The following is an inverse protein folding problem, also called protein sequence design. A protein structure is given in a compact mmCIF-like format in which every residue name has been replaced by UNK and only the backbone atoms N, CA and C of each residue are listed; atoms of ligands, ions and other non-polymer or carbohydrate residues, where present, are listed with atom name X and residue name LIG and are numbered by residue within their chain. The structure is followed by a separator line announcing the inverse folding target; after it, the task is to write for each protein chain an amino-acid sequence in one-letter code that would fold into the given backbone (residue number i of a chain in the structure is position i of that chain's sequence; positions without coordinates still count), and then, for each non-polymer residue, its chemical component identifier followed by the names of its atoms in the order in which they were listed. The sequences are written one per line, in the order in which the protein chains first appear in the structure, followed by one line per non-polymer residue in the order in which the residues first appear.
data_IF_973760282134
#
_entry.id   IF_973760282134
#
_cell.length_a   1.000
_cell.length_b   1.000
_cell.length_c   1.000
_cell.angle_alpha   90.00
_cell.angle_beta   90.00
_cell.angle_gamma   90.00
#
_symmetry.space_group_name_H-M   'P 1'
#
loop_
_entity.id
_entity.type
_entity.pdbx_description
1 polymer ?
#
# COMPACT_ATOMS: atom_id res chain seq x y z
N UNK A 1 12.20 -12.22 -2.00
CA UNK A 1 13.72 -11.30 -2.41
C UNK A 1 14.42 -11.05 -1.80
N UNK A 2 15.53 -10.98 -3.05
CA UNK A 2 16.89 -10.18 -2.39
C UNK A 2 17.25 -9.07 -3.25
N UNK A 3 17.34 -7.99 -2.35
CA UNK A 3 17.79 -6.75 -3.18
C UNK A 3 18.89 -6.69 -3.32
N UNK A 4 19.85 -7.36 -4.32
CA UNK A 4 21.45 -7.45 -4.61
C UNK A 4 21.87 -6.32 -5.48
N UNK A 5 23.01 -5.81 -5.38
CA UNK A 5 23.45 -4.93 -6.33
C UNK A 5 22.68 -3.74 -6.54
N UNK A 6 22.46 -2.68 -5.65
CA UNK A 6 21.69 -1.59 -5.78
C UNK A 6 22.22 -0.84 -6.32
N UNK A 7 21.65 -0.03 -7.25
CA UNK A 7 22.62 0.78 -8.10
C UNK A 7 21.63 2.28 -8.70
N UNK A 8 20.05 2.08 -8.09
CA UNK A 8 19.04 3.24 -8.96
C UNK A 8 17.53 2.76 -8.17
N UNK A 9 17.19 3.99 -7.52
CA UNK A 9 16.16 4.19 -6.83
C UNK A 9 15.27 5.01 -6.98
N UNK A 10 14.15 4.38 -7.22
CA UNK A 10 12.80 5.56 -7.57
C UNK A 10 12.11 6.46 -6.66
N UNK A 11 12.05 7.71 -6.80
CA UNK A 11 11.24 8.48 -5.95
C UNK A 11 9.74 8.98 -6.05
N UNK A 12 9.28 8.75 -5.09
CA UNK A 12 8.01 9.52 -5.39
C UNK A 12 7.62 10.15 -3.97
N UNK A 13 6.81 11.28 -4.52
CA UNK A 13 6.37 12.34 -3.12
C UNK A 13 5.10 12.22 -3.32
N UNK A 14 4.23 12.62 -1.96
CA UNK A 14 3.23 12.75 -1.60
C UNK A 14 2.58 14.13 -2.60
N UNK A 15 1.36 13.90 -2.94
CA UNK A 15 1.00 14.84 -4.04
C UNK A 15 0.52 15.94 -3.23
N UNK A 16 -0.03 16.82 -4.26
CA UNK A 16 0.38 18.37 -3.75
C UNK A 16 0.69 18.94 -2.86
N UNK A 17 2.40 18.57 -2.29
CA UNK A 17 3.07 18.82 -1.64
C UNK A 17 4.54 18.98 -1.94
N UNK A 18 4.27 20.47 -2.82
CA UNK A 18 5.73 20.95 -3.17
C UNK A 18 6.76 21.47 -2.57
N UNK A 19 6.47 21.38 -0.97
CA UNK A 19 7.25 21.74 0.35
C UNK A 19 8.31 20.34 0.41
N UNK A 20 7.67 19.42 0.11
CA UNK A 20 8.46 17.80 -0.25
C UNK A 20 9.77 18.42 -0.53
N UNK A 21 10.42 19.46 -1.67
CA UNK A 21 11.46 19.44 -2.20
C UNK A 21 12.80 19.24 -1.85
N UNK A 22 12.51 20.54 -0.12
CA UNK A 22 14.05 20.32 0.41
C UNK A 22 14.36 18.71 1.01
N UNK A 23 13.22 18.25 0.95
CA UNK A 23 13.46 16.57 1.61
C UNK A 23 13.68 15.63 0.61
N UNK A 24 13.37 16.10 -0.56
CA UNK A 24 13.73 15.20 -2.04
C UNK A 24 15.71 15.60 -2.45
N UNK A 25 15.62 16.74 -2.31
CA UNK A 25 17.40 16.51 -2.95
C UNK A 25 17.81 17.00 -1.56
N UNK A 26 17.46 16.69 -0.06
CA UNK A 26 18.44 15.89 0.72
C UNK A 26 18.06 13.98 1.03
N UNK A 27 17.43 13.54 0.51
CA UNK A 27 17.45 12.16 0.26
C UNK A 27 18.29 11.66 -1.08
N UNK A 28 17.96 12.88 -2.53
CA UNK A 28 18.62 12.60 -3.55
C UNK A 28 20.44 12.70 -3.44
N UNK A 29 20.61 13.52 -2.36
CA UNK A 29 21.87 13.69 -2.50
C UNK A 29 22.40 12.63 -1.37
N UNK A 30 21.83 12.09 -0.39
CA UNK A 30 22.05 10.69 0.18
C UNK A 30 22.42 9.39 -0.43
N UNK A 31 21.55 9.32 -1.26
CA UNK A 31 21.75 8.27 -2.59
C UNK A 31 23.10 8.15 -3.52
N UNK A 32 23.16 9.68 -4.05
CA UNK A 32 23.59 9.58 -5.03
C UNK A 32 25.18 9.94 -4.69
N UNK A 33 25.77 10.18 -3.13
CA UNK A 33 26.85 10.27 -2.71
C UNK A 33 27.39 8.80 -2.69
N UNK A 34 26.50 7.76 -2.22
CA UNK A 34 27.00 6.49 -2.72
C UNK A 34 26.91 5.60 -3.84
N UNK A 35 27.36 6.93 -4.80
CA UNK A 35 26.57 6.15 -5.97
C UNK A 35 25.52 5.56 -6.47
N UNK A 36 24.20 5.75 -6.13
CA UNK A 36 23.08 5.14 -6.66
C UNK A 36 22.00 6.42 -7.60
N UNK A 37 21.93 5.91 -8.58
CA UNK A 37 20.78 6.88 -9.63
C UNK A 37 20.05 7.13 -8.83
N UNK A 38 19.55 8.24 -8.94
CA UNK A 38 17.71 8.66 -8.48
C UNK A 38 17.18 9.54 -9.12
N UNK A 39 16.36 8.94 -9.68
CA UNK A 39 14.70 8.60 -10.61
C UNK A 39 13.64 9.66 -10.13
N UNK A 40 13.08 10.81 -10.26
CA UNK A 40 11.96 10.99 -9.96
C UNK A 40 10.90 10.66 -10.59
N UNK A 41 9.49 10.81 -9.82
CA UNK A 41 8.63 10.29 -10.83
C UNK A 41 7.33 11.30 -11.26
N UNK A 42 7.53 11.15 -13.02
CA UNK A 42 6.92 12.51 -13.37
C UNK A 42 5.93 13.54 -12.76
N UNK A 43 5.20 13.09 -12.14
CA UNK A 43 4.56 14.08 -11.30
C UNK A 43 4.88 14.80 -10.35
N UNK A 44 5.51 13.56 -9.69
CA UNK A 44 6.62 14.47 -8.35
C UNK A 44 7.48 15.52 -8.90
N UNK A 45 8.75 15.35 -9.72
CA UNK A 45 9.10 15.89 -10.19
C UNK A 45 8.47 17.00 -10.92
N UNK A 46 7.77 17.24 -11.25
CA UNK A 46 6.76 18.72 -11.87
C UNK A 46 6.39 19.08 -10.53
N UNK A 47 5.33 18.77 -10.06
CA UNK A 47 5.06 19.48 -8.76
C UNK A 47 6.82 20.37 -7.50
N UNK A 48 8.17 19.44 -8.11
CA UNK A 48 9.08 20.30 -7.07
C UNK A 48 10.14 20.94 -8.33
N UNK A 49 9.74 21.26 -9.85
CA UNK A 49 9.88 21.54 -10.92
C UNK A 49 11.47 20.83 -11.19
N UNK A 50 11.54 19.58 -11.04
CA UNK A 50 12.38 18.36 -11.78
C UNK A 50 11.49 17.69 -12.77
N UNK A 51 12.60 17.59 -13.81
CA UNK A 51 12.66 16.72 -14.95
C UNK A 51 12.25 15.35 -14.37
N UNK A 52 10.82 14.34 -14.38
CA UNK A 52 10.82 12.95 -13.62
C UNK A 52 10.34 12.17 -14.90
N UNK A 53 10.59 11.13 -14.45
CA UNK A 53 9.93 10.26 -15.71
C UNK A 53 8.99 9.27 -15.31
N UNK A 54 7.85 8.69 -16.30
CA UNK A 54 6.86 8.23 -16.30
C UNK A 54 6.51 7.20 -15.28
N UNK A 55 5.87 6.40 -14.70
CA UNK A 55 5.89 5.59 -13.66
C UNK A 55 6.41 4.35 -13.79
N UNK A 56 5.91 4.10 -14.68
CA UNK A 56 5.70 2.49 -15.59
C UNK A 56 7.77 2.07 -15.68
N UNK A 57 7.91 3.58 -16.16
CA UNK A 57 9.16 3.75 -17.28
C UNK A 57 10.56 3.40 -16.16
N UNK A 58 10.06 4.73 -14.93
CA UNK A 58 10.86 4.26 -13.39
C UNK A 58 11.46 3.22 -13.78
N UNK A 59 10.05 2.01 -12.79
CA UNK A 59 10.15 1.28 -12.38
C UNK A 59 10.69 0.05 -12.89
N UNK A 60 10.55 0.25 -14.61
CA UNK A 60 11.13 -0.80 -15.33
C UNK A 60 12.64 -0.94 -15.26
N UNK A 61 13.44 0.65 -14.62
CA UNK A 61 14.85 0.80 -14.93
C UNK A 61 15.39 0.63 -12.90
N UNK A 62 14.93 1.11 -11.58
CA UNK A 62 15.13 1.11 -10.82
C UNK A 62 14.91 -0.10 -9.80
N UNK A 63 16.14 -0.14 -8.75
CA UNK A 63 15.93 -1.20 -8.01
C UNK A 63 15.07 -1.47 -7.03
N UNK A 64 14.50 -0.42 -6.78
CA UNK A 64 13.33 -0.13 -5.18
C UNK A 64 12.87 1.30 -5.47
N UNK A 65 11.83 1.60 -4.58
CA UNK A 65 11.20 2.33 -4.66
C UNK A 65 11.07 2.90 -3.07
N UNK A 66 11.49 4.32 -3.33
CA UNK A 66 11.11 5.95 -2.26
C UNK A 66 9.60 6.41 -2.39
N UNK A 67 9.19 5.85 -1.28
CA UNK A 67 8.26 7.21 -0.65
C UNK A 67 8.39 8.46 -0.05
N UNK A 68 8.43 9.52 -0.21
CA UNK A 68 8.42 10.87 0.86
C UNK A 68 7.05 11.01 0.95
N UNK A 69 6.87 10.86 2.10
CA UNK A 69 4.86 11.45 2.45
C UNK A 69 4.71 10.49 3.57
N UNK A 70 3.59 10.13 3.72
CA UNK A 70 2.87 9.40 4.45
C UNK A 70 1.96 7.95 4.23
N UNK A 71 1.54 7.39 5.01
CA UNK A 71 0.72 5.78 4.72
C UNK A 71 0.33 6.06 3.08
N UNK A 72 -0.71 7.02 2.81
CA UNK A 72 -1.49 6.84 1.58
C UNK A 72 -0.18 7.21 0.61
N UNK A 73 0.70 7.48 0.67
CA UNK A 73 1.85 7.59 -0.34
C UNK A 73 2.61 6.40 -0.38
N UNK A 74 2.81 5.86 0.63
CA UNK A 74 3.05 4.44 0.44
C UNK A 74 2.51 3.29 -0.39
N UNK A 75 0.90 3.43 0.07
CA UNK A 75 -0.60 2.58 -0.26
C UNK A 75 -0.30 2.74 -1.91
N UNK A 76 -0.40 4.09 -2.40
CA UNK A 76 -0.74 4.59 -3.68
C UNK A 76 0.48 4.06 -4.59
N UNK A 77 2.14 4.01 -3.72
CA UNK A 77 2.78 3.26 -5.25
C UNK A 77 3.21 1.96 -4.36
N UNK A 78 2.56 1.46 -3.79
CA UNK A 78 2.57 -0.58 -3.70
C UNK A 78 1.24 -1.40 -4.73
N UNK A 79 0.28 0.01 -4.42
CA UNK A 79 -0.73 -0.80 -5.71
C UNK A 79 -0.65 -0.45 -7.30
N UNK A 80 -0.04 0.67 -7.32
CA UNK A 80 0.92 1.02 -8.92
C UNK A 80 2.10 0.15 -8.86
N UNK A 81 3.21 0.00 -8.14
CA UNK A 81 4.32 -1.54 -8.41
C UNK A 81 3.82 -2.60 -8.34
N UNK A 82 2.98 -3.06 -8.23
CA UNK A 82 3.02 -4.32 -7.62
C UNK A 82 3.03 -5.69 -8.35
N UNK A 83 2.86 -5.35 -9.57
CA UNK A 83 3.41 -5.91 -11.07
C UNK A 83 5.33 -5.69 -11.06
N UNK A 84 5.53 -4.88 -10.65
CA UNK A 84 6.85 -5.16 -10.91
C UNK A 84 7.94 -5.64 -9.59
N UNK A 85 7.29 -5.67 -8.69
CA UNK A 85 7.74 -6.39 -7.63
C UNK A 85 8.61 -5.72 -7.29
N UNK A 86 9.31 -4.53 -6.87
CA UNK A 86 9.94 -3.64 -6.45
C UNK A 86 9.67 -3.78 -4.73
N UNK A 87 10.73 -3.27 -3.66
CA UNK A 87 10.78 -3.50 -2.74
C UNK A 87 10.30 -1.40 -2.74
N UNK A 88 9.66 -1.60 -1.39
CA UNK A 88 9.38 -0.04 -1.10
C UNK A 88 9.77 0.58 0.10
N UNK A 89 10.90 1.27 0.22
CA UNK A 89 11.39 2.14 1.39
C UNK A 89 10.16 3.31 1.57
N UNK A 90 9.56 3.68 2.68
CA UNK A 90 8.76 4.84 3.01
C UNK A 90 9.86 5.35 4.32
N UNK A 91 9.71 6.94 3.92
CA UNK A 91 10.00 8.49 4.39
C UNK A 91 8.99 8.90 4.77
N UNK A 92 9.02 9.02 6.05
CA UNK A 92 8.04 9.76 6.48
C UNK A 92 7.60 11.44 6.62
N UNK A 93 6.80 12.17 6.38
CA UNK A 93 7.39 13.51 5.93
C UNK A 93 5.95 13.93 6.47
N UNK A 94 6.44 14.87 8.43
CA UNK A 94 5.27 15.16 9.17
C UNK A 94 5.32 14.35 10.83
N UNK A 95 4.00 13.99 11.17
CA UNK A 95 3.45 12.81 12.02
C UNK A 95 4.18 11.91 11.85
N UNK A 96 4.72 10.91 12.44
CA UNK A 96 5.03 9.11 12.52
C UNK A 96 3.29 8.60 12.13
N UNK A 97 3.55 7.83 10.91
CA UNK A 97 2.40 6.73 10.32
C UNK A 97 2.14 5.47 11.09
N UNK A 98 1.64 4.80 10.40
CA UNK A 98 1.58 3.34 10.90
C UNK A 98 2.58 2.29 10.23
N UNK A 99 3.09 2.96 9.09
CA UNK A 99 3.70 1.98 8.04
C UNK A 99 5.09 2.99 7.45
N UNK A 100 5.31 3.81 7.64
CA UNK A 100 6.49 4.42 7.13
C UNK A 100 7.36 4.27 8.48
N UNK A 101 8.57 3.78 8.52
CA UNK A 101 9.11 3.27 9.68
C UNK A 101 11.08 4.31 9.48
N UNK A 102 10.61 5.47 8.59
CA UNK A 102 12.12 5.96 8.58
C UNK A 102 12.14 7.30 8.53
N UNK A 103 12.26 8.61 9.04
CA UNK A 103 12.81 9.59 8.98
C UNK A 103 14.18 10.20 8.03
N UNK A 104 13.51 11.18 7.17
CA UNK A 104 15.05 11.45 6.53
C UNK A 104 15.94 11.91 7.14
N UNK A 105 15.83 12.19 8.18
CA UNK A 105 17.51 12.17 9.60
C UNK A 105 18.10 10.99 9.30
N UNK A 106 17.38 9.63 9.57
CA UNK A 106 18.12 8.41 9.56
C UNK A 106 18.28 7.70 8.38
N UNK A 107 17.59 8.73 7.01
CA UNK A 107 17.93 7.64 5.86
C UNK A 107 19.79 7.40 5.44
N UNK A 108 20.43 8.21 6.24
CA UNK A 108 22.09 8.56 6.26
C UNK A 108 22.39 7.18 6.07
N UNK A 109 22.36 6.65 7.78
CA UNK A 109 23.03 5.75 8.04
C UNK A 109 21.88 4.55 7.66
N UNK A 110 20.82 4.63 7.40
CA UNK A 110 20.09 3.41 6.72
C UNK A 110 20.57 2.97 5.61
N UNK A 111 20.95 4.21 4.68
CA UNK A 111 21.27 3.67 3.11
C UNK A 111 22.87 3.06 3.72
N UNK A 112 23.42 3.80 4.50
CA UNK A 112 25.28 2.76 4.76
C UNK A 112 24.42 1.10 5.11
N UNK A 113 23.81 0.96 6.18
CA UNK A 113 23.41 -0.57 6.70
C UNK A 113 22.57 -1.31 5.48
N UNK A 114 21.75 -0.65 4.56
CA UNK A 114 21.55 -1.18 3.19
C UNK A 114 22.25 -1.58 2.46
N UNK A 115 23.66 -1.43 2.50
CA UNK A 115 24.42 -1.04 1.46
C UNK A 115 25.31 -2.34 2.09
N UNK A 116 25.45 -2.31 3.36
CA UNK A 116 26.37 -3.58 4.04
C UNK A 116 25.34 -5.08 4.18
N UNK A 117 23.89 -4.77 3.58
CA UNK A 117 22.78 -5.97 3.33
C UNK A 117 22.58 -6.01 4.80
N UNK A 118 22.77 -4.96 5.80
CA UNK A 118 21.66 -4.92 7.22
C UNK A 118 20.48 -4.52 7.15
N UNK A 119 19.39 -4.87 6.35
CA UNK A 119 17.95 -4.80 6.25
C UNK A 119 17.29 -5.52 6.27
N UNK A 120 15.88 -5.84 5.83
CA UNK A 120 15.26 -6.79 5.94
C UNK A 120 13.83 -6.42 4.96
N UNK A 121 13.54 -6.79 3.92
CA UNK A 121 12.40 -6.85 3.28
C UNK A 121 10.95 -7.83 3.67
N UNK A 122 9.88 -6.83 4.18
CA UNK A 122 8.80 -7.64 4.44
C UNK A 122 7.73 -7.90 3.40
N UNK A 123 7.64 -9.06 3.30
CA UNK A 123 6.86 -9.55 2.21
C UNK A 123 5.09 -9.24 2.74
N UNK A 124 4.70 -8.67 2.56
CA UNK A 124 3.09 -7.96 2.77
C UNK A 124 2.14 -8.34 1.55
N UNK A 125 0.71 -9.21 2.21
CA UNK A 125 -0.37 -9.73 1.45
C UNK A 125 -1.22 -8.05 1.14
N UNK A 126 -1.15 -8.74 -0.05
CA UNK A 126 -2.24 -7.92 -1.22
C UNK A 126 -3.79 -8.48 -1.57
N UNK A 127 -4.35 -7.75 -1.54
CA UNK A 127 -5.88 -8.56 -1.85
C UNK A 127 -5.97 -8.20 -3.71
N UNK A 128 -6.04 -9.12 -4.45
CA UNK A 128 -6.86 -8.64 -5.50
C UNK A 128 -8.16 -9.13 -6.09
N UNK A 129 -9.34 -8.50 -6.59
CA UNK A 129 -10.25 -8.76 -6.82
C UNK A 129 -10.19 -8.67 -8.24
N UNK A 130 -11.38 -9.50 -8.94
CA UNK A 130 -11.65 -9.60 -9.73
C UNK A 130 -13.61 -9.55 -10.03
N UNK A 131 -13.31 -8.64 -10.44
CA UNK A 131 -15.05 -7.64 -10.88
C UNK A 131 -15.64 -8.06 -12.07
N UNK A 132 -16.52 -9.41 -12.28
CA UNK A 132 -17.19 -9.98 -13.18
C UNK A 132 -18.51 -9.42 -13.64
N UNK A 133 -18.70 -8.57 -14.91
CA UNK A 133 -19.89 -7.92 -14.94
C UNK A 133 -20.39 -8.28 -16.57
N UNK A 134 -21.29 -7.80 -16.87
CA UNK A 134 -21.94 -8.46 -18.48
C UNK A 134 -21.10 -7.87 -19.85
N UNK A 135 -20.83 -7.09 -19.38
CA UNK A 135 -19.47 -6.25 -19.86
C UNK A 135 -17.96 -6.54 -20.21
N UNK A 136 -17.99 -7.58 -19.25
CA UNK A 136 -16.40 -8.94 -19.15
C UNK A 136 -15.90 -8.64 -17.58
N UNK A 137 -14.87 -8.79 -17.57
CA UNK A 137 -13.78 -9.00 -15.85
C UNK A 137 -12.37 -7.87 -15.98
N UNK A 138 -12.91 -6.91 -14.63
CA UNK A 138 -12.15 -6.07 -14.18
C UNK A 138 -11.17 -6.80 -13.17
N UNK A 139 -10.00 -6.20 -13.09
CA UNK A 139 -9.18 -6.67 -11.92
C UNK A 139 -8.99 -5.45 -10.89
N UNK A 140 -9.24 -5.38 -9.18
CA UNK A 140 -8.28 -4.29 -8.54
C UNK A 140 -7.44 -5.26 -7.56
N UNK A 141 -6.35 -4.49 -7.34
CA UNK A 141 -5.81 -4.46 -6.43
C UNK A 141 -5.85 -3.89 -4.99
N UNK A 142 -6.27 -4.49 -3.98
CA UNK A 142 -5.96 -3.44 -2.51
C UNK A 142 -4.60 -4.01 -1.96
N UNK A 143 -4.22 -3.06 -0.76
CA UNK A 143 -2.87 -3.41 -0.12
C UNK A 143 -3.52 -2.93 1.21
N UNK A 144 -4.56 -2.50 1.42
CA UNK A 144 -5.16 -2.73 2.77
C UNK A 144 -6.66 -3.68 2.37
N UNK A 145 -7.55 -2.59 2.25
CA UNK A 145 -9.40 -3.12 2.36
C UNK A 145 -9.93 -3.14 0.72
N UNK A 146 -10.41 -4.21 0.40
CA UNK A 146 -11.39 -4.04 -0.96
C UNK A 146 -13.10 -3.79 0.38
N UNK A 147 -13.72 -3.16 -0.45
CA UNK A 147 -15.15 -2.41 0.15
C UNK A 147 -16.17 -2.71 -0.53
N UNK A 148 -17.09 -3.84 -0.52
CA UNK A 148 -17.69 -3.83 -0.89
C UNK A 148 -19.29 -3.19 0.21
N UNK A 149 -19.93 -2.29 -0.37
CA UNK A 149 -20.99 -1.10 0.24
C UNK A 149 -22.36 -0.88 -0.63
N UNK A 150 -23.55 -0.80 0.06
CA UNK A 150 -24.30 0.00 -1.20
C UNK A 150 -24.16 1.32 -1.81
N UNK A 151 -24.79 1.35 -3.02
CA UNK A 151 -24.63 2.42 -3.71
C UNK A 151 -25.44 3.60 -3.41
N UNK A 152 -25.89 3.72 -2.04
CA UNK A 152 -26.91 4.57 -1.58
C UNK A 152 -27.08 4.24 0.16
N UNK A 153 -27.60 5.22 0.73
CA UNK A 153 -27.96 5.40 2.13
C UNK A 153 -29.11 4.91 1.86
N UNK A 154 -30.40 4.68 1.15
CA UNK A 154 -31.38 4.26 1.31
C UNK A 154 -31.89 2.98 1.55
N UNK A 155 -30.98 1.99 1.16
CA UNK A 155 -31.54 0.19 1.09
C UNK A 155 -30.13 -0.20 1.39
N UNK A 156 -30.72 -0.93 2.57
CA UNK A 156 -29.52 -2.60 3.04
C UNK A 156 -29.28 -2.85 1.34
N UNK A 157 -28.04 -4.11 1.77
CA UNK A 157 -27.59 -4.67 0.51
C UNK A 157 -27.48 -6.39 1.10
N UNK A 158 -27.58 -6.95 0.22
CA UNK A 158 -27.27 -8.52 0.38
C UNK A 158 -26.73 -9.07 -0.15
N UNK A 159 -25.59 -9.50 0.58
CA UNK A 159 -24.25 -9.88 0.08
C UNK A 159 -24.23 -11.62 0.65
N UNK A 160 -24.16 -12.53 -0.66
CA UNK A 160 -24.15 -13.79 -0.73
C UNK A 160 -21.94 -14.00 -0.44
N UNK A 161 -21.96 -14.79 0.90
CA UNK A 161 -20.16 -15.16 0.46
C UNK A 161 -19.84 -16.71 -0.04
N UNK A 162 -18.90 -16.79 -0.67
CA UNK A 162 -18.53 -18.07 -0.96
C UNK A 162 -16.91 -18.21 -0.49
N UNK A 163 -16.62 -19.16 0.07
CA UNK A 163 -15.33 -19.25 0.25
C UNK A 163 -14.27 -20.72 -0.48
N UNK A 164 -13.89 -20.69 -1.09
CA UNK A 164 -13.55 -21.85 -1.96
C UNK A 164 -14.42 -22.77 -3.24
N UNK A 165 -15.81 -21.74 -3.15
CA UNK A 165 -16.64 -21.90 -4.44
C UNK A 165 -17.72 -22.82 -3.08
N UNK A 166 -17.81 -22.68 -1.80
CA UNK A 166 -18.58 -23.15 -0.83
C UNK A 166 -19.41 -22.26 -0.19
N UNK A 167 -20.81 -22.24 0.11
CA UNK A 167 -21.82 -21.16 0.76
C UNK A 167 -20.88 -21.15 1.83
N UNK A 168 -21.05 -19.85 2.45
CA UNK A 168 -20.08 -19.46 3.88
C UNK A 168 -20.82 -18.69 4.54
N UNK A 169 -21.45 -17.50 3.88
CA UNK A 169 -22.44 -16.64 5.06
C UNK A 169 -23.51 -15.91 3.82
N UNK A 170 -24.11 -14.92 4.32
CA UNK A 170 -25.24 -13.96 3.83
C UNK A 170 -24.89 -12.91 4.84
N UNK A 171 -24.59 -11.39 4.53
CA UNK A 171 -24.56 -10.57 5.03
C UNK A 171 -25.61 -9.77 4.90
N UNK A 172 -26.45 -9.13 5.49
CA UNK A 172 -27.84 -7.81 5.23
C UNK A 172 -27.34 -6.85 5.71
N UNK A 173 -26.59 -5.42 5.66
CA UNK A 173 -26.71 -4.36 6.01
C UNK A 173 -25.67 -3.33 5.01
N UNK A 174 -24.60 -2.51 5.54
CA UNK A 174 -24.18 -1.86 4.56
C UNK A 174 -22.97 -2.22 3.81
N UNK A 175 -22.83 -2.99 4.28
CA UNK A 175 -21.44 -3.61 3.18
C UNK A 175 -20.76 -4.73 3.96
N UNK A 176 -19.98 -5.21 3.58
CA UNK A 176 -18.64 -6.23 3.93
C UNK A 176 -17.26 -5.58 3.53
N UNK A 177 -16.34 -5.16 4.13
CA UNK A 177 -14.94 -4.90 4.46
C UNK A 177 -14.35 -6.33 4.14
N UNK A 178 -13.61 -6.57 3.27
CA UNK A 178 -12.26 -7.29 2.91
C UNK A 178 -10.80 -6.79 3.25
N UNK A 179 -10.21 -7.49 4.11
CA UNK A 179 -9.19 -6.43 4.52
C UNK A 179 -7.65 -7.36 4.66
N UNK A 180 -6.85 -6.93 4.29
CA UNK A 180 -5.24 -7.54 4.67
C UNK A 180 -4.82 -7.36 5.65
N UNK A 181 -3.95 -8.25 6.39
CA UNK A 181 -3.63 -7.95 7.93
C UNK A 181 -2.74 -6.46 7.82
N UNK A 182 -2.33 -5.99 6.94
CA UNK A 182 -2.47 -4.54 7.11
C UNK A 182 -3.33 -3.36 7.05
N UNK A 183 -3.99 -3.90 6.07
CA UNK A 183 -5.07 -2.80 5.99
C UNK A 183 -6.03 -3.51 7.22
N UNK A 184 -6.33 -4.13 8.73
CA UNK A 184 -6.68 -4.61 9.80
C UNK A 184 -7.01 -3.20 10.69
N UNK A 185 -5.95 -1.97 10.63
CA UNK A 185 -5.39 -0.98 11.13
C UNK A 185 -6.37 0.21 10.47
N UNK A 186 -7.08 -0.17 9.60
CA UNK A 186 -7.55 1.19 8.81
C UNK A 186 -9.22 0.97 8.79
N UNK A 187 -9.74 0.80 7.50
CA UNK A 187 -10.87 0.75 7.84
C UNK A 187 -11.64 -0.88 8.46
N UNK A 188 -11.24 -1.31 8.08
CA UNK A 188 -11.52 -2.62 8.90
C UNK A 188 -12.11 -2.47 10.03
N UNK A 189 -11.12 -1.72 11.16
CA UNK A 189 -10.75 -1.50 12.48
C UNK A 189 -12.07 -0.73 13.02
N UNK A 190 -12.18 0.86 12.15
CA UNK A 190 -13.34 0.91 12.01
C UNK A 190 -14.51 0.86 11.99
N UNK A 191 -14.60 -0.25 11.06
CA UNK A 191 -16.02 -1.31 11.21
C UNK A 191 -15.83 -2.47 12.38
N UNK A 192 -15.23 -2.07 13.15
CA UNK A 192 -14.98 -3.11 14.35
C UNK A 192 -14.57 -4.70 14.03
N UNK A 193 -13.32 -4.83 13.06
CA UNK A 193 -12.97 -5.79 12.87
C UNK A 193 -11.64 -5.80 13.84
N UNK A 194 -11.26 -6.94 13.86
CA UNK A 194 -9.50 -7.21 14.65
C UNK A 194 -8.23 -6.39 14.32
N UNK A 195 -7.10 -6.20 14.84
CA UNK A 195 -5.69 -6.30 14.79
C UNK A 195 -5.40 -7.11 14.13
N UNK A 196 -4.45 -7.24 12.97
CA UNK A 196 -4.09 -8.33 12.86
C UNK A 196 -2.30 -8.15 13.09
N UNK A 197 -1.57 -9.14 12.89
CA UNK A 197 -0.43 -8.94 12.49
C UNK A 197 0.38 -8.97 11.26
N UNK A 198 0.81 -7.86 10.49
CA UNK A 198 1.19 -7.59 9.60
C UNK A 198 1.62 -8.89 8.56
N UNK A 199 2.46 -9.91 8.91
CA UNK A 199 3.18 -10.77 8.37
C UNK A 199 2.17 -12.09 8.37
N UNK A 200 0.97 -12.16 8.80
CA UNK A 200 0.64 -13.07 8.72
C UNK A 200 -0.42 -13.89 7.23
N UNK A 201 -0.66 -14.50 6.97
CA UNK A 201 -0.92 -15.33 5.79
C UNK A 201 -2.84 -15.53 5.77
N UNK A 202 -3.46 -14.46 5.99
CA UNK A 202 -5.02 -14.65 6.43
C UNK A 202 -5.84 -12.98 6.04
N UNK A 203 -7.09 -12.93 5.88
CA UNK A 203 -8.02 -11.62 5.55
C UNK A 203 -8.77 -11.59 6.40
N UNK A 204 -9.44 -10.52 6.71
CA UNK A 204 -10.51 -10.68 7.55
C UNK A 204 -11.88 -10.21 6.61
N UNK A 205 -13.06 -10.82 7.21
CA UNK A 205 -14.31 -10.34 6.58
C UNK A 205 -14.81 -9.66 8.02
N UNK A 206 -15.07 -8.08 7.56
CA UNK A 206 -15.87 -7.34 8.46
C UNK A 206 -17.02 -7.01 8.06
N UNK A 207 -18.38 -7.09 8.42
CA UNK A 207 -19.58 -6.65 8.16
C UNK A 207 -19.53 -5.47 8.43
N UNK A 208 -20.35 -4.27 7.75
CA UNK A 208 -20.84 -3.06 7.66
C UNK A 208 -22.30 -2.57 8.03
N UNK A 209 -22.10 -2.33 9.58
CA UNK A 209 -23.52 -2.13 9.96
C UNK A 209 -24.74 -3.41 9.94
N UNK A 210 -24.46 -4.61 10.55
CA UNK A 210 -25.21 -5.59 9.94
C UNK A 210 -26.28 -5.39 10.81
N UNK A 211 -27.52 -6.13 10.14
CA UNK A 211 -29.17 -5.85 10.56
C UNK A 211 -28.99 -6.90 11.89
N UNK A 212 -27.99 -8.37 11.48
CA UNK A 212 -27.81 -9.36 12.47
C UNK A 212 -27.08 -9.00 13.80
N UNK A 213 -27.48 -8.98 14.71
CA UNK A 213 -26.75 -9.06 16.02
C UNK A 213 -26.02 -9.75 16.26
N UNK A 214 -25.78 -11.18 15.38
CA UNK A 214 -25.05 -12.05 15.82
C UNK A 214 -23.92 -12.29 14.43
N UNK A 215 -23.69 -11.01 13.86
CA UNK A 215 -22.84 -11.32 12.56
C UNK A 215 -21.66 -10.51 13.01
N UNK A 216 -20.23 -11.11 13.55
CA UNK A 216 -18.94 -10.96 13.78
C UNK A 216 -17.64 -10.71 12.73
N UNK A 217 -16.95 -10.23 12.68
CA UNK A 217 -15.53 -10.45 12.41
C UNK A 217 -15.13 -11.55 11.86
N UNK A 218 -15.08 -12.37 11.02
CA UNK A 218 -14.24 -13.70 11.10
C UNK A 218 -12.79 -13.74 10.01
N UNK A 219 -11.89 -14.41 10.36
CA UNK A 219 -10.49 -14.53 9.71
C UNK A 219 -10.72 -15.54 8.55
N UNK A 220 -10.20 -15.90 7.54
CA UNK A 220 -10.14 -16.37 6.78
C UNK A 220 -8.62 -16.65 6.32
N UNK A 221 -7.90 -18.14 6.19
CA UNK A 221 -6.72 -18.34 5.08
C UNK A 221 -7.03 -17.87 4.27
N UNK A 222 -5.80 -17.19 3.70
CA UNK A 222 -5.12 -16.30 2.68
C UNK A 222 -4.57 -16.98 1.74
#
# INVERSE_FOLDING_TARGET
MKLTNIKSVGILLRPSTPELKEMFFEAKRIFESRGIEVIVEHVSGGMIGVMGQPFEMMCKKVDFLVTIGGDGTLISAVRRSYRFQLPVLAIHAGKLGFMADLDIAELDDFVDRMLEGEFRIDERAMLQATITTRDGDSHVVAFNDIVLTRPSISKMIRLETFVDGRSFNTYYGDGVVVSTPTGSTAYNLSAGGPVLFPLTQVFALTPICPHSLTQRPVILPG
#
